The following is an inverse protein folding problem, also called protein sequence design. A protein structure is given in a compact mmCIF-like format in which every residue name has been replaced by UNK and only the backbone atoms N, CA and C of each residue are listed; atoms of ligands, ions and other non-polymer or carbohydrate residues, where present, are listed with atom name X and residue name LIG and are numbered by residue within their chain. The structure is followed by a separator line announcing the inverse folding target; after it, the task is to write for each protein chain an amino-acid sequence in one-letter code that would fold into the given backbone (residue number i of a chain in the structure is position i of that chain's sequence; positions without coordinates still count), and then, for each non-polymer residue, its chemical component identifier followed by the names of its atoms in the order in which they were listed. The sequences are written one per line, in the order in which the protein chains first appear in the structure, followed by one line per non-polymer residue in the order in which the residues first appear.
data_IF_099473309862
#
_entry.id   IF_099473309862
#
_cell.length_a   1.000
_cell.length_b   1.000
_cell.length_c   1.000
_cell.angle_alpha   90.00
_cell.angle_beta   90.00
_cell.angle_gamma   90.00
#
_symmetry.space_group_name_H-M   'P 1'
#
loop_
_entity.id
_entity.type
_entity.pdbx_description
1 polymer ?
#
# COMPACT_ATOMS: atom_id res chain seq x y z
N UNK A 1 1.55 -3.44 -5.52
CA UNK A 1 3.03 -3.99 -5.02
C UNK A 1 3.04 -5.49 -5.24
N UNK A 2 2.29 -6.30 -5.32
CA UNK A 2 2.13 -7.65 -5.93
C UNK A 2 1.14 -8.11 -7.15
N UNK A 3 0.43 -7.30 -7.76
CA UNK A 3 -0.18 -6.97 -8.78
C UNK A 3 -1.23 -7.76 -8.70
N UNK A 4 -2.80 -7.80 -8.91
CA UNK A 4 -3.86 -8.59 -8.99
C UNK A 4 -3.58 -9.89 -9.09
N UNK A 5 -2.91 -10.54 -9.51
CA UNK A 5 -2.86 -12.02 -9.62
C UNK A 5 -2.24 -12.71 -7.85
N UNK A 6 -1.14 -11.89 -7.44
CA UNK A 6 -1.16 -12.04 -5.96
C UNK A 6 -2.36 -12.52 -5.21
N UNK A 7 -3.38 -11.16 -5.18
CA UNK A 7 -4.23 -11.03 -4.56
C UNK A 7 -5.10 -12.47 -4.43
N UNK A 8 -5.14 -13.16 -5.93
CA UNK A 8 -6.03 -13.90 -6.08
C UNK A 8 -5.19 -15.53 -5.73
N UNK A 9 -3.80 -15.52 -5.64
CA UNK A 9 -3.22 -16.47 -5.10
C UNK A 9 -3.41 -16.75 -3.43
N UNK A 10 -3.30 -15.39 -2.69
CA UNK A 10 -3.03 -15.46 -1.79
C UNK A 10 -4.90 -15.24 -0.80
N UNK A 11 -5.72 -15.16 -1.82
CA UNK A 11 -7.01 -15.01 -1.52
C UNK A 11 -7.45 -16.74 -1.19
N UNK A 12 -7.00 -17.38 -2.38
CA UNK A 12 -7.51 -19.34 -2.80
C UNK A 12 -6.37 -19.50 -0.94
N UNK A 13 -5.47 -19.39 -1.10
CA UNK A 13 -4.87 -20.12 0.33
C UNK A 13 -5.54 -19.20 1.81
N UNK A 14 -5.81 -18.81 1.97
CA UNK A 14 -6.91 -18.17 3.02
C UNK A 14 -8.10 -18.95 3.09
N UNK A 15 -9.14 -19.21 1.53
CA UNK A 15 -10.19 -19.61 1.99
C UNK A 15 -9.50 -21.46 1.66
N UNK A 16 -8.92 -21.62 1.92
CA UNK A 16 -7.86 -23.18 1.91
C UNK A 16 -7.60 -23.13 3.69
N UNK A 17 -8.00 -22.40 4.69
CA UNK A 17 -7.72 -22.61 5.84
C UNK A 17 -5.99 -22.32 6.16
N UNK A 18 -5.60 -21.42 5.19
CA UNK A 18 -4.40 -20.56 5.06
C UNK A 18 -2.80 -21.44 5.01
N UNK A 19 -3.20 -22.36 4.24
CA UNK A 19 -2.59 -23.81 3.73
C UNK A 19 -2.87 -24.34 2.23
N UNK A 20 -2.60 -24.12 1.28
CA UNK A 20 -2.76 -24.94 0.08
C UNK A 20 -1.66 -25.60 -0.75
N UNK A 21 -1.51 -26.80 -1.35
CA UNK A 21 -0.77 -27.45 -2.31
C UNK A 21 -0.34 -26.53 -3.43
N UNK A 22 1.00 -26.27 -4.39
CA UNK A 22 1.28 -25.37 -4.96
C UNK A 22 0.61 -25.48 -6.21
N UNK A 23 0.31 -27.28 -6.72
CA UNK A 23 -0.38 -27.40 -7.74
C UNK A 23 -1.41 -26.66 -7.97
N UNK A 24 -2.53 -26.69 -6.57
CA UNK A 24 -3.87 -26.49 -7.00
C UNK A 24 -3.99 -25.13 -6.81
N UNK A 25 -3.17 -24.14 -6.21
CA UNK A 25 -2.95 -22.61 -6.31
C UNK A 25 -3.21 -21.98 -7.41
N UNK A 26 -2.06 -22.72 -8.69
CA UNK A 26 -2.09 -22.42 -9.68
C UNK A 26 -3.45 -22.41 -10.40
N UNK A 27 -3.97 -23.91 -10.45
CA UNK A 27 -5.04 -24.58 -11.10
C UNK A 27 -6.35 -23.58 -10.89
N UNK A 28 -7.03 -23.62 -9.70
CA UNK A 28 -7.49 -22.85 -9.29
C UNK A 28 -7.92 -21.31 -8.96
N UNK A 29 -7.03 -20.42 -9.19
CA UNK A 29 -6.79 -19.11 -9.31
C UNK A 29 -6.56 -19.04 -10.92
N UNK A 30 -6.21 -19.66 -12.25
CA UNK A 30 -6.47 -19.56 -13.33
C UNK A 30 -4.72 -18.66 -13.97
N UNK A 31 -3.60 -18.49 -12.78
CA UNK A 31 -2.25 -18.36 -12.74
C UNK A 31 -1.68 -19.38 -13.15
N UNK A 32 -1.00 -18.90 -14.18
CA UNK A 32 -0.01 -20.19 -14.89
C UNK A 32 1.58 -20.46 -13.97
N UNK A 33 1.41 -21.56 -14.01
CA UNK A 33 2.11 -22.31 -12.85
C UNK A 33 3.63 -22.13 -12.33
N UNK A 34 4.39 -21.22 -13.31
CA UNK A 34 5.63 -20.66 -13.05
C UNK A 34 5.46 -19.35 -12.94
N UNK A 35 4.55 -18.78 -13.11
CA UNK A 35 3.75 -16.73 -12.52
C UNK A 35 3.44 -16.95 -11.05
N UNK A 36 2.37 -18.32 -10.58
CA UNK A 36 2.56 -18.61 -9.66
C UNK A 36 3.80 -18.91 -8.56
N UNK A 37 4.47 -19.51 -9.05
CA UNK A 37 5.46 -20.10 -8.08
C UNK A 37 5.87 -18.64 -8.05
N UNK A 38 6.70 -18.18 -8.80
CA UNK A 38 7.21 -16.53 -8.89
C UNK A 38 6.60 -16.02 -7.82
N UNK A 39 5.14 -15.87 -7.85
CA UNK A 39 4.57 -14.88 -7.23
C UNK A 39 5.30 -15.46 -5.55
N UNK A 40 4.58 -16.61 -5.14
CA UNK A 40 4.57 -17.59 -3.92
C UNK A 40 6.21 -17.43 -3.48
N UNK A 41 7.07 -17.80 -4.37
CA UNK A 41 8.44 -17.55 -3.79
C UNK A 41 9.00 -16.26 -3.35
N UNK A 42 8.25 -14.71 -4.04
CA UNK A 42 8.89 -13.74 -3.70
C UNK A 42 8.15 -13.04 -2.26
N UNK A 43 6.76 -13.55 -2.10
CA UNK A 43 6.06 -13.88 -0.89
C UNK A 43 6.62 -14.54 0.12
N UNK A 44 7.34 -15.38 -0.04
CA UNK A 44 8.22 -15.91 1.19
C UNK A 44 9.37 -15.62 1.28
N UNK A 45 10.24 -14.78 0.35
CA UNK A 45 11.48 -14.39 0.65
C UNK A 45 11.06 -12.89 1.49
N UNK A 46 9.86 -12.46 1.78
CA UNK A 46 9.22 -11.47 2.46
C UNK A 46 8.28 -11.77 4.17
N UNK A 47 8.96 -13.05 4.18
CA UNK A 47 8.69 -13.87 5.15
C UNK A 47 6.31 -14.38 5.55
N UNK A 48 5.99 -14.33 4.47
CA UNK A 48 4.69 -13.71 4.21
C UNK A 48 3.74 -14.93 4.25
N UNK A 49 4.47 -15.86 3.28
CA UNK A 49 4.71 -17.10 3.42
C UNK A 49 5.54 -18.35 3.69
N UNK A 50 5.62 -19.65 3.68
CA UNK A 50 6.37 -20.41 4.16
C UNK A 50 6.28 -22.02 3.25
N UNK A 51 7.08 -21.99 2.87
CA UNK A 51 6.90 -23.49 1.78
C UNK A 51 7.06 -24.97 2.85
N UNK A 52 6.69 -25.95 2.74
CA UNK A 52 6.67 -27.04 3.25
C UNK A 52 6.41 -28.14 2.95
N UNK A 53 7.50 -28.93 2.18
CA UNK A 53 7.17 -30.03 1.31
C UNK A 53 6.29 -31.30 2.37
N UNK A 54 5.61 -31.92 2.01
CA UNK A 54 4.89 -33.14 2.17
C UNK A 54 5.02 -34.27 1.51
N UNK A 55 5.53 -35.49 1.98
CA UNK A 55 5.54 -36.37 1.26
C UNK A 55 3.98 -36.82 1.24
N UNK A 56 3.68 -37.65 -0.07
CA UNK A 56 1.73 -37.99 0.13
C UNK A 56 2.28 -39.12 -1.23
N UNK A 57 2.12 -40.61 -0.57
CA UNK A 57 2.75 -41.31 -1.27
C UNK A 57 4.58 -41.47 -1.88
N UNK A 58 4.38 -41.59 -2.72
CA UNK A 58 5.97 -41.71 -3.69
C UNK A 58 5.89 -40.48 -4.21
N UNK A 59 4.95 -39.34 -4.15
CA UNK A 59 5.24 -37.66 -4.61
C UNK A 59 5.58 -36.85 -3.28
N UNK A 60 5.98 -35.75 -3.55
CA UNK A 60 6.41 -34.75 -2.87
C UNK A 60 5.48 -33.29 -3.37
N UNK A 61 4.80 -33.21 -2.00
CA UNK A 61 3.93 -31.71 -2.48
C UNK A 61 4.30 -31.08 -1.78
N UNK A 62 4.22 -29.34 -2.15
CA UNK A 62 4.71 -28.15 -1.75
C UNK A 62 3.56 -27.84 -0.92
N UNK A 63 3.33 -27.35 -0.04
CA UNK A 63 2.05 -26.97 0.40
C UNK A 63 2.68 -25.68 1.05
N UNK A 64 2.11 -24.63 1.00
CA UNK A 64 2.07 -22.89 0.96
C UNK A 64 1.56 -22.73 2.46
N UNK A 65 2.11 -21.88 3.12
CA UNK A 65 0.86 -21.65 4.65
C UNK A 65 1.11 -20.07 4.76
N UNK A 66 0.42 -19.30 5.43
CA UNK A 66 0.50 -17.77 5.66
C UNK A 66 0.87 -18.16 6.82
N UNK A 67 2.32 -17.01 7.10
CA UNK A 67 2.21 -16.81 7.96
C UNK A 67 1.91 -15.66 9.01
N UNK A 68 0.53 -15.90 9.47
CA UNK A 68 -0.03 -15.25 9.99
C UNK A 68 0.30 -13.92 10.87
N UNK A 69 1.32 -14.14 12.03
CA UNK A 69 1.35 -13.36 12.77
C UNK A 69 2.92 -12.42 12.15
N UNK A 70 3.79 -12.43 10.50
CA UNK A 70 4.44 -11.65 9.75
C UNK A 70 3.57 -10.98 9.25
N UNK A 71 2.30 -11.13 8.36
CA UNK A 71 1.28 -10.50 7.43
C UNK A 71 0.75 -9.58 8.74
N UNK A 72 0.02 -10.00 9.83
CA UNK A 72 -0.29 -8.35 11.22
C UNK A 72 0.57 -7.86 11.00
N UNK A 73 1.92 -8.26 11.84
CA UNK A 73 2.73 -7.22 11.89
C UNK A 73 3.45 -6.55 10.28
N UNK A 74 3.51 -6.29 9.33
CA UNK A 74 3.46 -5.96 8.19
C UNK A 74 2.35 -4.74 8.39
N UNK A 75 1.30 -5.64 8.25
CA UNK A 75 -0.03 -4.36 8.15
C UNK A 75 0.21 -3.49 9.06
N UNK A 76 0.16 -3.78 10.24
CA UNK A 76 0.56 -2.34 11.59
C UNK A 76 1.59 -1.51 11.07
N UNK A 77 2.58 -2.28 10.81
CA UNK A 77 4.33 -1.38 10.49
C UNK A 77 4.05 -0.14 9.04
N UNK A 78 3.01 -1.20 8.05
CA UNK A 78 2.55 -0.04 7.13
C UNK A 78 1.28 1.15 7.25
N UNK A 79 0.35 0.57 8.36
CA UNK A 79 -0.19 1.55 8.95
C UNK A 79 0.31 2.89 9.46
N UNK A 80 1.00 2.48 10.65
CA UNK A 80 1.81 3.37 11.41
C UNK A 80 2.92 4.37 10.27
N UNK A 81 3.50 3.92 9.42
CA UNK A 81 4.36 4.44 7.93
C UNK A 81 3.64 5.56 7.68
N UNK A 82 1.87 4.78 7.13
CA UNK A 82 1.61 5.72 6.59
C UNK A 82 1.01 6.94 7.27
N UNK A 83 0.33 6.23 8.17
CA UNK A 83 -0.02 7.33 9.31
C UNK A 83 1.19 8.91 9.37
N UNK A 84 2.31 8.38 9.60
CA UNK A 84 3.49 9.38 9.56
C UNK A 84 3.65 10.22 8.72
N UNK A 85 3.64 9.39 7.31
CA UNK A 85 3.60 10.46 6.30
C UNK A 85 2.22 11.28 6.23
N UNK A 86 1.05 10.82 6.18
CA UNK A 86 -0.06 11.93 6.41
C UNK A 86 -0.26 12.94 7.39
N UNK A 87 0.10 12.81 8.77
CA UNK A 87 1.05 13.58 9.74
C UNK A 87 1.74 14.68 9.03
N UNK A 88 3.09 14.30 8.36
CA UNK A 88 4.03 15.45 8.05
C UNK A 88 3.40 16.13 7.14
N UNK A 89 2.41 15.35 6.00
CA UNK A 89 1.54 16.36 4.92
C UNK A 89 -0.06 17.68 5.53
N UNK A 90 0.30 16.49 6.37
CA UNK A 90 -0.91 17.73 7.16
C UNK A 90 -0.25 19.09 7.80
N UNK A 91 0.67 18.36 8.54
CA UNK A 91 1.72 19.80 9.75
C UNK A 91 2.20 21.22 8.23
N UNK A 92 2.65 20.33 7.21
CA UNK A 92 2.80 21.18 5.91
C UNK A 92 1.60 21.78 5.41
N UNK A 93 0.59 21.14 4.74
CA UNK A 93 -0.57 22.07 4.68
C UNK A 93 -1.22 22.69 5.45
N UNK A 94 -1.12 22.77 6.86
CA UNK A 94 -1.35 23.50 8.26
C UNK A 94 -0.78 24.75 8.12
N UNK A 95 0.75 24.65 7.99
CA UNK A 95 1.71 25.69 8.41
C UNK A 95 2.16 26.32 7.04
N UNK A 96 1.86 26.05 5.57
CA UNK A 96 2.43 26.71 4.54
C UNK A 96 0.89 27.44 3.58
N UNK A 97 1.54 28.68 3.30
CA UNK A 97 0.29 28.31 2.15
C UNK A 97 0.76 28.40 0.55
N UNK A 98 -0.63 27.53 0.49
CA UNK A 98 -0.20 27.07 -0.95
C UNK A 98 -0.46 27.42 -2.24
N UNK A 99 -0.35 28.10 -3.63
CA UNK A 99 -0.53 28.64 -4.72
C UNK A 99 -0.60 27.20 -5.64
N UNK A 100 -1.38 27.60 -6.84
CA UNK A 100 -1.73 26.14 -7.95
C UNK A 100 -1.81 26.90 -8.76
N UNK A 101 -1.17 26.43 -10.08
CA UNK A 101 -1.55 26.46 -11.43
C UNK A 101 -2.83 26.00 -11.99
N UNK A 102 -3.78 27.13 -12.35
CA UNK A 102 -5.16 26.52 -12.77
C UNK A 102 -4.85 25.60 -13.96
N UNK A 103 -4.02 25.60 -14.75
CA UNK A 103 -3.57 25.45 -16.36
C UNK A 103 -3.04 23.98 -15.75
N UNK A 104 -1.86 23.34 -15.54
CA UNK A 104 -1.24 22.37 -15.51
C UNK A 104 -1.59 22.14 -13.86
N UNK A 105 -2.24 22.62 -12.16
CA UNK A 105 -2.12 21.86 -11.57
C UNK A 105 -1.26 21.92 -10.07
N UNK A 106 -0.04 22.03 -10.72
CA UNK A 106 1.23 22.39 -10.20
C UNK A 106 1.18 23.04 -8.67
N UNK A 107 1.93 22.21 -7.50
CA UNK A 107 1.59 23.16 -6.29
C UNK A 107 3.06 23.96 -5.98
N UNK A 108 3.16 25.14 -5.45
CA UNK A 108 3.81 25.58 -4.97
C UNK A 108 3.61 26.39 -3.48
N UNK A 109 4.69 26.33 -3.22
CA UNK A 109 4.39 26.99 -1.46
C UNK A 109 5.05 28.50 -1.75
N UNK A 110 4.64 29.23 -0.70
CA UNK A 110 4.73 30.65 -0.35
C UNK A 110 6.08 31.38 -1.38
N UNK A 111 7.54 30.49 -1.27
CA UNK A 111 8.72 31.06 -1.30
C UNK A 111 9.10 30.39 -2.70
N UNK A 112 8.47 29.48 -3.40
CA UNK A 112 8.36 29.36 -4.42
C UNK A 112 7.57 30.05 -5.74
N UNK A 113 6.39 30.35 -5.26
CA UNK A 113 5.77 30.85 -5.57
C UNK A 113 6.44 32.54 -6.08
N UNK A 114 6.91 32.93 -4.97
CA UNK A 114 7.57 34.19 -4.44
C UNK A 114 8.86 34.55 -5.78
N UNK A 115 9.64 32.96 -5.96
CA UNK A 115 10.83 32.99 -6.62
C UNK A 115 10.33 32.83 -8.56
N UNK A 116 9.23 32.75 -8.60
CA UNK A 116 8.46 32.60 -10.02
C UNK A 116 7.47 33.88 -9.76
N UNK A 117 7.92 34.74 -9.47
CA UNK A 117 6.92 36.06 -8.89
C UNK A 117 5.61 36.05 -9.17
N UNK A 118 4.94 35.09 -8.74
CA UNK A 118 3.46 33.89 -8.72
C UNK A 118 3.12 33.93 -10.27
N UNK A 119 4.62 32.87 -10.79
CA UNK A 119 3.72 32.72 -12.39
C UNK A 119 4.18 31.56 -12.29
N UNK A 120 3.30 30.38 -12.92
CA UNK A 120 4.11 29.23 -13.13
C UNK A 120 4.95 28.97 -14.06
N UNK A 121 6.12 28.28 -13.82
CA UNK A 121 7.30 28.33 -14.26
C UNK A 121 7.17 27.29 -15.66
N UNK A 122 5.88 26.43 -15.88
CA UNK A 122 5.26 25.82 -17.07
C UNK A 122 4.43 26.36 -18.32
N UNK A 123 3.72 27.50 -17.39
CA UNK A 123 2.71 28.07 -18.35
C UNK A 123 2.89 29.31 -18.37
N UNK A 124 3.54 29.81 -17.27
CA UNK A 124 3.75 31.34 -17.70
C UNK A 124 1.97 31.45 -16.69
N UNK A 125 1.08 31.04 -16.46
CA UNK A 125 -0.32 31.23 -16.28
C UNK A 125 0.10 31.89 -14.32
N UNK A 126 -0.93 32.92 -14.26
CA UNK A 126 -0.67 33.08 -12.90
C UNK A 126 -1.32 32.02 -11.98
N UNK A 127 0.18 32.40 -10.86
CA UNK A 127 -0.84 31.04 -9.39
C UNK A 127 -1.83 31.69 -8.58
N UNK A 128 -2.46 31.06 -8.37
CA UNK A 128 -4.22 30.91 -7.13
C UNK A 128 -3.62 30.88 -6.55
N UNK A 129 -4.05 31.55 -5.15
CA UNK A 129 -4.08 30.63 -3.35
C UNK A 129 -4.98 29.67 -3.71
N UNK A 130 -4.30 28.31 -3.51
CA UNK A 130 -5.99 26.94 -2.68
C UNK A 130 -6.15 26.94 -1.54
N UNK A 131 -7.71 27.15 -1.80
CA UNK A 131 -8.26 26.61 -0.17
C UNK A 131 -8.08 25.23 0.30
N UNK A 132 -7.47 25.08 1.15
CA UNK A 132 -6.61 23.94 1.76
C UNK A 132 -7.60 22.94 2.82
N UNK A 133 -8.72 23.96 2.64
CA UNK A 133 -9.48 23.14 4.52
C UNK A 133 -9.95 21.71 3.95
N UNK A 134 -10.62 21.53 2.67
CA UNK A 134 -10.94 20.36 1.87
C UNK A 134 -10.16 19.32 2.00
N UNK A 135 -8.54 19.11 1.99
CA UNK A 135 -7.52 18.84 2.07
C UNK A 135 -6.91 18.79 3.24
N UNK A 136 -6.98 19.15 4.32
CA UNK A 136 -7.05 19.46 5.71
C UNK A 136 -7.83 18.72 6.26
N UNK A 137 -9.11 18.33 5.95
CA UNK A 137 -10.35 18.05 6.60
C UNK A 137 -10.27 16.24 5.82
N UNK A 138 -9.56 16.25 5.01
CA UNK A 138 -9.21 14.72 4.16
C UNK A 138 -8.27 13.95 4.92
N UNK A 139 -7.00 14.75 5.34
CA UNK A 139 -6.03 13.85 5.87
C UNK A 139 -6.38 14.18 7.27
N UNK A 140 -6.61 14.37 8.13
CA UNK A 140 -7.39 14.36 9.73
C UNK A 140 -8.30 13.63 9.42
N UNK A 141 -9.37 13.10 8.58
CA UNK A 141 -9.93 12.45 8.73
C UNK A 141 -9.47 10.40 8.43
N UNK A 142 -8.29 10.53 7.81
CA UNK A 142 -7.70 9.24 7.30
C UNK A 142 -6.68 8.93 7.83
N UNK A 143 -6.21 10.06 8.98
CA UNK A 143 -5.67 9.92 10.14
C UNK A 143 -6.46 9.18 11.22
N UNK A 144 -7.43 9.86 11.68
CA UNK A 144 -8.57 9.11 12.59
C UNK A 144 -8.83 7.92 11.93
N UNK A 145 -9.40 7.13 11.28
CA UNK A 145 -9.15 6.20 10.44
C UNK A 145 -8.36 5.21 10.66
N UNK A 146 -7.22 5.86 10.76
CA UNK A 146 -5.74 4.76 11.05
C UNK A 146 -5.50 4.99 12.22
N UNK A 147 -5.82 5.47 13.18
CA UNK A 147 -5.48 5.46 14.86
C UNK A 147 -6.77 4.31 15.14
N UNK A 148 -8.05 4.61 14.57
CA UNK A 148 -9.16 2.96 14.67
C UNK A 148 -9.12 2.03 14.23
N UNK A 149 -8.03 2.01 13.66
CA UNK A 149 -8.16 0.52 13.04
C UNK A 149 -6.77 0.38 14.06
N UNK A 150 -5.78 0.81 14.27
CA UNK A 150 -4.39 0.27 14.93
C UNK A 150 -4.82 0.19 16.61
N UNK A 151 -5.83 1.02 16.78
CA UNK A 151 -6.30 0.77 18.50
C UNK A 151 -7.22 -0.88 18.75
N UNK A 152 -8.15 -0.99 17.17
CA UNK A 152 -8.97 -2.48 17.71
C UNK A 152 -7.72 -3.67 17.98
N UNK A 153 -6.48 -2.98 16.92
CA UNK A 153 -5.28 -4.09 17.47
C UNK A 153 -4.71 -4.03 18.81
N UNK A 154 -4.84 -3.53 19.03
CA UNK A 154 -4.32 -3.05 20.56
C UNK A 154 -2.49 -2.42 20.68
N UNK A 155 -2.43 -1.48 19.13
CA UNK A 155 -1.33 -1.33 19.15
C UNK A 155 -1.55 0.55 19.53
#
# INVERSE_FOLDING_TARGET
MYGEQAGRLIKYIIESNGSAPEETIGRETGVKSNEARKILQKLSNEALLTCRPRKTGDKVLHFWHINWDQVGNMLINKLKKTREKLKILLDYEENNIIYECPVCNRRFNLDQAFDYEFKCPHDNETLVETNRTEVIDFLKKKIEEIDRELSKIGV
#
